data_IF_577079086354
#
_entry.id   IF_577079086354
#
_cell.length_a   1.000
_cell.length_b   1.000
_cell.length_c   1.000
_cell.angle_alpha   90.00
_cell.angle_beta   90.00
_cell.angle_gamma   90.00
#
_symmetry.space_group_name_H-M   'P 1'
#
loop_
_entity.id
_entity.type
_entity.pdbx_description
1 polymer ?
#
# COMPACT_ATOMS: atom_id res chain seq x y z
N UNK A 1 9.35 49.49 -45.94
CA UNK A 1 8.30 48.27 -45.92
C UNK A 1 9.72 47.64 -46.61
N UNK A 2 10.31 46.33 -45.80
CA UNK A 2 11.03 45.51 -45.96
C UNK A 2 11.11 44.19 -44.98
N UNK A 3 10.30 43.53 -45.66
CA UNK A 3 9.89 42.56 -44.59
C UNK A 3 10.84 41.10 -44.33
N UNK A 4 11.74 40.67 -43.42
CA UNK A 4 12.24 39.45 -43.17
C UNK A 4 11.51 38.25 -43.34
N UNK A 5 11.85 37.53 -44.26
CA UNK A 5 11.96 36.75 -44.64
C UNK A 5 13.33 35.18 -44.19
N UNK A 6 12.76 34.92 -42.96
CA UNK A 6 14.21 33.83 -42.59
C UNK A 6 12.74 32.87 -41.93
N UNK A 7 12.10 31.69 -42.61
CA UNK A 7 11.74 30.91 -42.63
C UNK A 7 12.44 29.00 -43.12
N UNK A 8 12.41 28.50 -42.50
CA UNK A 8 12.55 26.79 -42.48
C UNK A 8 13.55 26.70 -43.34
N UNK A 9 14.84 25.93 -42.56
CA UNK A 9 15.85 24.89 -43.15
C UNK A 9 16.20 24.43 -41.66
N UNK A 10 15.72 23.62 -40.72
CA UNK A 10 16.87 23.07 -40.21
C UNK A 10 15.86 21.30 -39.86
N UNK A 11 16.42 20.71 -41.20
CA UNK A 11 15.63 18.94 -40.97
C UNK A 11 16.91 18.32 -39.96
N UNK A 12 15.85 17.85 -39.35
CA UNK A 12 16.03 16.37 -38.44
C UNK A 12 17.46 15.78 -38.26
N UNK A 13 17.96 15.90 -37.41
CA UNK A 13 18.84 14.54 -36.77
C UNK A 13 18.75 14.47 -35.29
N UNK A 14 17.07 14.08 -35.02
CA UNK A 14 17.09 13.03 -33.78
C UNK A 14 17.20 12.05 -33.82
N UNK A 15 17.95 11.85 -32.41
CA UNK A 15 18.27 10.47 -32.31
C UNK A 15 17.79 9.42 -32.08
N UNK A 16 17.52 8.33 -32.86
CA UNK A 16 17.33 6.77 -33.25
C UNK A 16 16.76 6.16 -31.40
N UNK A 17 17.80 6.72 -30.61
CA UNK A 17 17.35 6.27 -29.63
C UNK A 17 16.54 6.77 -28.52
N UNK A 18 15.93 8.39 -28.72
CA UNK A 18 15.08 8.84 -27.99
C UNK A 18 13.84 8.35 -28.59
N UNK A 19 13.08 8.24 -29.55
CA UNK A 19 12.23 7.71 -30.33
C UNK A 19 11.57 6.41 -29.93
N UNK A 20 12.98 5.76 -29.37
CA UNK A 20 12.33 4.09 -29.08
C UNK A 20 11.86 4.48 -27.40
N UNK A 21 12.50 5.24 -27.13
CA UNK A 21 11.99 5.72 -25.59
C UNK A 21 10.23 6.31 -25.24
N UNK A 22 9.90 7.01 -26.78
CA UNK A 22 8.79 7.99 -26.34
C UNK A 22 7.58 7.02 -27.02
N UNK A 23 7.96 6.25 -27.79
CA UNK A 23 6.88 5.14 -28.35
C UNK A 23 6.29 4.10 -27.27
N UNK A 24 6.84 4.08 -25.95
CA UNK A 24 6.45 2.81 -25.17
C UNK A 24 5.88 3.76 -24.25
N UNK A 25 5.86 4.98 -24.11
CA UNK A 25 4.73 5.98 -23.27
C UNK A 25 3.39 5.85 -23.74
N UNK A 26 2.90 5.06 -24.68
CA UNK A 26 2.10 5.25 -25.34
C UNK A 26 0.94 3.86 -25.63
N UNK A 27 1.94 2.97 -25.04
CA UNK A 27 1.51 1.36 -24.89
C UNK A 27 -0.02 1.70 -24.37
N UNK A 28 -1.53 1.79 -24.92
CA UNK A 28 -2.59 1.60 -24.68
C UNK A 28 -2.70 -0.02 -24.48
N UNK A 29 -1.78 -0.80 -23.64
CA UNK A 29 -2.41 -2.10 -23.47
C UNK A 29 -2.16 -2.44 -21.96
N UNK A 30 -2.71 -3.59 -21.84
CA UNK A 30 -2.78 -3.92 -20.45
C UNK A 30 -1.11 -4.22 -19.64
N UNK A 31 -1.55 -3.98 -18.67
CA UNK A 31 -0.44 -3.86 -17.94
C UNK A 31 -0.55 -4.95 -16.08
N UNK A 32 0.26 -5.67 -15.85
CA UNK A 32 0.61 -6.28 -14.80
C UNK A 32 1.44 -6.02 -13.49
N UNK A 33 1.18 -5.52 -12.69
CA UNK A 33 2.38 -5.53 -11.53
C UNK A 33 2.36 -6.54 -10.35
N UNK A 34 3.60 -7.15 -10.42
CA UNK A 34 3.76 -8.21 -10.20
C UNK A 34 4.26 -8.09 -8.46
N UNK A 35 3.44 -7.91 -7.47
CA UNK A 35 4.05 -7.86 -6.00
C UNK A 35 4.89 -9.23 -5.38
N UNK A 36 6.26 -9.63 -5.10
CA UNK A 36 6.82 -10.37 -4.68
C UNK A 36 7.95 -10.41 -4.02
N UNK A 37 8.80 -11.36 -3.09
CA UNK A 37 9.96 -11.48 -2.33
C UNK A 37 10.70 -11.70 -2.97
N UNK A 38 11.77 -11.37 -3.74
CA UNK A 38 13.30 -11.51 -4.36
C UNK A 38 13.16 -13.40 -3.84
N UNK A 39 12.98 -13.02 -2.14
CA UNK A 39 14.10 -14.56 -1.85
C UNK A 39 12.71 -15.62 -1.99
N UNK A 40 11.33 -15.30 -2.15
CA UNK A 40 10.67 -16.39 -2.66
C UNK A 40 10.76 -16.70 -3.39
N UNK A 41 10.88 -16.27 -4.62
CA UNK A 41 11.70 -16.60 -5.80
C UNK A 41 12.61 -17.23 -5.98
N UNK A 42 14.02 -16.89 -5.55
CA UNK A 42 15.52 -17.72 -5.22
C UNK A 42 14.94 -18.90 -4.78
N UNK A 43 13.81 -19.28 -3.50
CA UNK A 43 13.80 -20.28 -3.10
C UNK A 43 13.17 -21.24 -3.61
N UNK A 44 12.30 -20.95 -5.20
CA UNK A 44 11.37 -21.45 -6.01
C UNK A 44 12.23 -21.65 -7.04
N UNK A 45 13.38 -21.57 -7.31
CA UNK A 45 14.33 -21.66 -8.67
C UNK A 45 13.33 -21.05 -9.64
N UNK A 46 13.29 -20.04 -9.68
CA UNK A 46 12.81 -18.72 -10.49
C UNK A 46 11.34 -19.00 -10.92
N UNK A 47 10.48 -19.47 -9.76
CA UNK A 47 9.26 -19.96 -10.63
C UNK A 47 8.02 -18.84 -10.50
N UNK A 48 8.54 -18.25 -9.53
CA UNK A 48 7.37 -17.13 -9.87
C UNK A 48 7.26 -15.73 -10.26
N UNK A 49 8.63 -15.55 -10.95
CA UNK A 49 8.61 -14.88 -12.25
C UNK A 49 8.53 -15.76 -13.22
N UNK A 50 8.45 -16.95 -13.74
CA UNK A 50 7.70 -17.82 -14.78
C UNK A 50 6.51 -17.65 -14.50
N UNK A 51 5.92 -17.85 -13.59
CA UNK A 51 4.63 -18.12 -13.34
C UNK A 51 4.21 -16.96 -14.21
N UNK A 52 4.45 -15.67 -13.94
CA UNK A 52 4.24 -14.18 -14.76
C UNK A 52 4.36 -13.89 -15.70
N UNK A 53 5.26 -14.30 -16.32
CA UNK A 53 5.64 -14.61 -18.01
C UNK A 53 4.50 -15.65 -18.54
N UNK A 54 4.35 -16.90 -17.71
CA UNK A 54 3.52 -17.48 -18.74
C UNK A 54 1.87 -17.19 -18.21
N UNK A 55 1.72 -16.42 -17.70
CA UNK A 55 0.13 -15.74 -17.45
C UNK A 55 0.23 -14.63 -18.84
N UNK A 56 1.50 -13.97 -18.94
CA UNK A 56 1.36 -12.77 -19.92
C UNK A 56 1.05 -13.49 -21.46
N UNK A 57 2.15 -14.59 -21.61
CA UNK A 57 2.19 -15.00 -22.95
C UNK A 57 0.70 -15.88 -23.28
N UNK A 58 -0.24 -16.34 -22.11
CA UNK A 58 -1.01 -17.11 -22.04
C UNK A 58 -2.25 -15.56 -22.35
N UNK A 59 -1.94 -14.64 -21.71
CA UNK A 59 -2.82 -13.53 -22.22
C UNK A 59 -2.83 -12.98 -23.26
N UNK A 60 -1.59 -13.12 -24.04
CA UNK A 60 -1.36 -12.32 -25.42
C UNK A 60 -1.65 -13.54 -26.85
N UNK A 61 -1.60 -15.09 -25.98
CA UNK A 61 -2.54 -15.36 -26.76
C UNK A 61 -4.10 -16.17 -26.58
N UNK A 62 -4.19 -15.17 -26.19
CA UNK A 62 -5.95 -14.79 -26.23
C UNK A 62 -6.44 -13.54 -26.70
N UNK A 63 -6.25 -12.51 -26.61
CA UNK A 63 -6.15 -11.69 -27.00
C UNK A 63 -4.82 -10.98 -28.76
N UNK A 64 -4.50 -11.66 -28.65
CA UNK A 64 -3.41 -10.48 -29.16
C UNK A 64 -2.33 -9.70 -29.34
N UNK A 65 -2.75 -9.20 -27.90
CA UNK A 65 -2.36 -8.16 -27.34
C UNK A 65 -1.29 -8.44 -26.51
N UNK A 66 0.05 -7.65 -25.77
CA UNK A 66 1.13 -7.54 -24.86
C UNK A 66 0.43 -7.31 -23.51
N UNK A 67 0.23 -8.22 -22.71
CA UNK A 67 0.43 -7.75 -20.94
C UNK A 67 1.79 -7.83 -20.69
N UNK A 68 2.20 -6.33 -20.73
CA UNK A 68 3.22 -5.70 -19.57
C UNK A 68 3.42 -6.16 -18.26
N UNK A 69 4.07 -7.23 -18.30
CA UNK A 69 4.53 -7.43 -16.45
C UNK A 69 5.74 -6.72 -15.86
N UNK A 70 5.62 -5.98 -14.73
CA UNK A 70 6.69 -4.99 -14.23
C UNK A 70 6.92 -6.16 -12.84
N UNK A 71 8.20 -6.76 -13.01
CA UNK A 71 8.74 -7.56 -12.27
C UNK A 71 9.87 -7.50 -11.29
N UNK A 72 10.46 -6.34 -11.02
CA UNK A 72 11.50 -5.91 -10.61
C UNK A 72 11.05 -4.15 -9.25
N UNK A 73 11.78 -4.64 -8.04
CA UNK A 73 11.79 -3.29 -7.47
C UNK A 73 12.88 -2.32 -7.40
N UNK A 74 13.87 -2.80 -8.62
CA UNK A 74 15.23 -1.93 -8.65
C UNK A 74 14.94 -0.79 -9.59
N UNK A 75 13.86 -0.74 -10.08
CA UNK A 75 13.26 0.65 -10.53
C UNK A 75 13.01 1.66 -9.63
N UNK A 76 13.53 2.25 -8.71
CA UNK A 76 12.97 3.68 -8.20
C UNK A 76 11.79 4.53 -8.98
N UNK A 77 11.33 3.99 -10.29
CA UNK A 77 10.70 5.04 -11.10
C UNK A 77 9.17 4.19 -11.02
N UNK A 78 9.42 2.51 -10.37
CA UNK A 78 8.46 1.57 -9.99
C UNK A 78 7.37 1.74 -9.44
N UNK A 79 6.74 2.89 -8.60
CA UNK A 79 5.90 3.70 -8.21
C UNK A 79 5.69 4.57 -8.64
N UNK A 80 6.39 5.44 -9.44
CA UNK A 80 6.09 6.63 -10.19
C UNK A 80 5.43 6.20 -11.63
N UNK A 81 5.82 5.17 -12.42
CA UNK A 81 5.38 4.92 -13.51
C UNK A 81 3.85 3.74 -13.51
N UNK A 82 3.43 3.22 -12.78
CA UNK A 82 2.01 2.29 -12.36
C UNK A 82 1.14 3.40 -11.70
N UNK A 83 1.73 4.72 -10.48
CA UNK A 83 1.14 5.51 -10.13
C UNK A 83 0.32 6.50 -11.64
N UNK A 84 1.30 7.09 -11.98
CA UNK A 84 1.11 8.02 -13.65
C UNK A 84 0.31 7.12 -14.66
N UNK A 85 0.32 5.53 -14.61
CA UNK A 85 -0.51 4.70 -15.23
C UNK A 85 -1.83 4.90 -14.95
N UNK A 86 -2.56 4.93 -13.22
CA UNK A 86 -3.57 4.72 -13.11
C UNK A 86 -3.99 6.29 -12.48
N UNK A 87 -3.24 6.61 -12.81
CA UNK A 87 -3.98 8.13 -12.52
C UNK A 87 -3.94 9.10 -14.32
N UNK A 88 -3.12 8.27 -15.22
CA UNK A 88 -3.15 9.01 -16.42
C UNK A 88 -4.46 8.25 -17.39
N UNK A 89 -4.20 6.85 -17.26
CA UNK A 89 -4.98 5.75 -17.96
C UNK A 89 -6.04 5.52 -16.79
N UNK A 90 -7.65 6.31 -16.85
CA UNK A 90 -8.11 6.26 -16.93
C UNK A 90 -9.59 5.04 -17.95
N UNK A 91 -8.84 3.93 -17.60
CA UNK A 91 -8.66 2.95 -18.68
C UNK A 91 -8.55 1.54 -18.44
N UNK A 92 -8.77 0.95 -16.76
CA UNK A 92 -9.01 0.04 -16.47
C UNK A 92 -7.78 -1.27 -16.55
N UNK A 93 -6.84 -1.11 -17.62
CA UNK A 93 -5.57 -1.68 -18.11
C UNK A 93 -4.26 -2.05 -16.82
N UNK A 94 -4.59 -2.07 -16.00
CA UNK A 94 -3.78 -2.07 -14.86
C UNK A 94 -4.12 -2.97 -13.61
N UNK A 95 -3.33 -4.05 -13.58
CA UNK A 95 -3.95 -5.04 -12.76
C UNK A 95 -2.43 -5.28 -11.40
N UNK A 96 -2.69 -5.37 -10.39
CA UNK A 96 -2.00 -5.71 -9.68
C UNK A 96 -1.83 -7.32 -8.83
N UNK A 97 -1.16 -7.90 -8.56
CA UNK A 97 -1.36 -9.33 -8.30
C UNK A 97 -0.22 -9.14 -7.56
N UNK A 98 -0.34 -9.77 -6.16
CA UNK A 98 0.48 -9.95 -4.90
C UNK A 98 0.86 -11.95 -4.84
N UNK A 99 2.17 -11.65 -4.74
CA UNK A 99 2.47 -13.39 -4.65
C UNK A 99 2.23 -13.86 -3.21
N UNK A 100 1.01 -13.71 -2.72
CA UNK A 100 0.86 -14.16 -0.89
C UNK A 100 1.92 -14.96 -0.57
N UNK A 101 2.33 -14.90 0.14
CA UNK A 101 4.01 -15.43 0.68
C UNK A 101 3.92 -15.05 2.56
N UNK A 102 3.80 -15.69 3.34
CA UNK A 102 4.67 -15.13 4.92
C UNK A 102 5.58 -14.22 4.79
N UNK A 103 6.45 -14.19 4.07
CA UNK A 103 7.20 -13.06 3.53
C UNK A 103 6.74 -11.75 2.98
N UNK A 104 5.62 -12.10 2.20
CA UNK A 104 5.25 -11.25 1.26
C UNK A 104 4.57 -10.06 2.77
N UNK A 105 3.63 -10.65 3.28
CA UNK A 105 3.49 -9.91 4.83
C UNK A 105 4.29 -9.33 5.83
N UNK A 106 5.39 -10.06 5.70
CA UNK A 106 6.36 -9.33 6.33
C UNK A 106 7.06 -8.06 5.68
N UNK A 107 7.34 -7.99 5.02
CA UNK A 107 7.81 -6.95 3.62
C UNK A 107 7.11 -5.81 4.14
N UNK A 108 7.35 -4.31 4.50
CA UNK A 108 7.16 -3.54 4.39
C UNK A 108 7.18 -2.57 3.02
N UNK A 109 7.70 -3.11 2.55
CA UNK A 109 7.95 -2.84 0.83
C UNK A 109 6.21 -3.19 -0.18
N UNK A 110 6.24 -4.75 -0.26
CA UNK A 110 4.85 -5.31 -0.30
C UNK A 110 3.82 -5.34 0.43
N UNK A 111 3.58 -4.60 1.59
CA UNK A 111 2.44 -4.36 2.27
C UNK A 111 2.26 -2.63 1.93
N UNK A 112 2.96 -1.93 1.77
CA UNK A 112 2.89 -0.35 0.77
C UNK A 112 2.64 -0.65 -0.32
N UNK A 113 2.75 -1.22 -1.27
CA UNK A 113 2.01 -1.50 -3.01
C UNK A 113 0.96 -1.82 -2.25
N UNK A 114 0.24 -2.90 -1.83
CA UNK A 114 -0.83 -3.48 -1.94
C UNK A 114 -1.89 -2.42 -1.46
N UNK A 115 -1.29 -1.56 -0.67
CA UNK A 115 -2.10 -0.67 0.42
C UNK A 115 -2.90 0.37 -0.29
N UNK A 116 -1.10 1.20 -0.79
CA UNK A 116 -1.36 1.86 -1.94
C UNK A 116 -2.41 2.17 -3.53
N UNK A 117 -2.58 0.60 -3.73
CA UNK A 117 -2.90 -0.22 -5.24
C UNK A 117 -4.68 -0.11 -4.48
N UNK A 118 -4.78 -1.03 -3.41
CA UNK A 118 -6.37 -0.72 -2.91
C UNK A 118 -6.74 0.50 -2.68
N UNK A 119 -6.20 1.33 -2.30
CA UNK A 119 -6.93 3.09 -1.89
C UNK A 119 -7.12 3.22 -3.05
N UNK A 120 -6.60 3.45 -4.09
CA UNK A 120 -6.46 3.92 -5.43
C UNK A 120 -7.46 3.11 -6.09
N UNK A 121 -7.82 1.78 -6.23
CA UNK A 121 -8.70 1.01 -6.85
C UNK A 121 -9.98 1.12 -5.79
N UNK A 122 -10.21 1.02 -4.99
CA UNK A 122 -11.37 1.66 -4.38
C UNK A 122 -11.73 2.88 -4.60
N UNK A 123 -11.02 3.87 -4.90
CA UNK A 123 -11.11 5.22 -5.05
C UNK A 123 -12.09 5.13 -6.71
N UNK A 124 -11.79 4.47 -7.24
CA UNK A 124 -11.88 4.08 -8.70
C UNK A 124 -12.92 3.33 -8.66
N UNK A 125 -13.55 2.57 -8.29
CA UNK A 125 -14.65 1.19 -8.39
C UNK A 125 -13.60 0.07 -8.60
N UNK A 126 -12.17 0.17 -9.05
CA UNK A 126 -11.80 -0.58 -9.68
C UNK A 126 -11.11 -2.12 -8.79
N UNK A 127 -11.47 -2.16 -7.75
CA UNK A 127 -11.35 -3.54 -7.01
C UNK A 127 -11.21 -4.34 -7.31
N UNK A 128 -10.98 -4.64 -8.22
CA UNK A 128 -11.42 -6.41 -9.15
C UNK A 128 -10.02 -6.36 -9.97
N UNK A 129 -9.18 -5.17 -9.79
CA UNK A 129 -7.79 -5.27 -11.04
C UNK A 129 -7.19 -5.82 -9.45
N UNK A 130 -7.44 -5.89 -8.31
CA UNK A 130 -6.59 -6.51 -7.22
C UNK A 130 -6.36 -8.10 -7.12
N UNK A 131 -5.85 -8.79 -7.51
CA UNK A 131 -5.41 -10.34 -7.70
C UNK A 131 -4.83 -11.04 -7.25
N UNK A 132 -4.86 -11.24 -5.58
CA UNK A 132 -3.67 -11.88 -5.20
C UNK A 132 -3.90 -13.78 -5.37
N UNK A 133 -2.52 -14.22 -5.55
CA UNK A 133 -2.34 -15.81 -5.28
C UNK A 133 -1.44 -16.16 -4.61
N UNK A 134 -2.15 -17.16 -4.06
CA UNK A 134 -1.65 -17.44 -2.31
C UNK A 134 -0.64 -18.71 -2.56
N UNK A 135 0.46 -18.35 -2.78
CA UNK A 135 1.40 -19.24 -3.06
C UNK A 135 2.32 -20.25 -2.06
N UNK A 136 2.21 -19.93 -0.99
CA UNK A 136 2.56 -20.24 0.13
C UNK A 136 1.36 -20.40 0.98
N UNK A 137 1.53 -21.46 2.32
CA UNK A 137 -0.06 -21.52 2.61
C UNK A 137 0.44 -20.82 4.10
N UNK A 138 -0.76 -19.55 4.23
CA UNK A 138 -0.78 -18.85 5.48
C UNK A 138 -1.81 -19.02 6.13
N UNK A 139 -1.58 -19.96 7.44
CA UNK A 139 -2.76 -20.22 8.01
C UNK A 139 -4.13 -18.98 8.26
N UNK A 140 -3.48 -17.88 8.75
CA UNK A 140 -4.00 -17.04 9.11
C UNK A 140 -4.93 -16.32 7.99
N UNK A 141 -4.31 -16.70 6.88
CA UNK A 141 -6.05 -16.14 5.86
C UNK A 141 -6.89 -17.27 6.21
N UNK A 142 -6.86 -18.64 6.30
CA UNK A 142 -7.68 -19.26 6.61
C UNK A 142 -8.67 -19.25 8.01
N UNK A 143 -7.97 -18.78 8.89
CA UNK A 143 -8.57 -18.69 9.94
C UNK A 143 -9.48 -17.65 10.56
N UNK A 144 -9.15 -16.76 9.84
CA UNK A 144 -10.53 -16.02 9.51
C UNK A 144 -10.40 -14.72 10.80
N UNK A 145 -9.46 -14.79 11.70
CA UNK A 145 -9.53 -14.10 13.23
C UNK A 145 -8.05 -13.03 12.41
N UNK A 146 -8.53 -12.15 10.96
CA UNK A 146 -7.78 -10.82 10.82
C UNK A 146 -7.40 -9.76 11.33
N UNK A 147 -6.31 -9.72 12.05
CA UNK A 147 -6.20 -8.16 12.54
C UNK A 147 -5.10 -7.16 11.36
N UNK A 148 -4.48 -8.07 11.25
CA UNK A 148 -3.50 -7.44 10.43
C UNK A 148 -4.55 -7.08 8.64
N UNK A 149 -4.40 -5.86 8.75
CA UNK A 149 -4.95 -4.65 7.28
C UNK A 149 -4.64 -5.11 5.87
N UNK A 150 -3.69 -5.61 5.81
CA UNK A 150 -2.81 -6.21 4.49
C UNK A 150 -3.02 -7.55 4.75
N UNK A 151 -3.50 -7.99 5.26
CA UNK A 151 -3.90 -9.73 5.08
C UNK A 151 -5.55 -9.57 5.25
N UNK A 152 -6.26 -8.68 5.32
CA UNK A 152 -7.76 -8.50 5.45
C UNK A 152 -7.87 -7.96 3.92
N UNK A 153 -7.21 -7.25 3.55
CA UNK A 153 -7.28 -6.85 2.14
C UNK A 153 -7.53 -7.91 1.33
N UNK A 154 -6.39 -9.19 1.56
CA UNK A 154 -6.33 -10.05 0.79
C UNK A 154 -7.46 -11.05 0.96
N UNK A 155 -7.80 -11.45 2.33
CA UNK A 155 -8.94 -12.17 2.51
C UNK A 155 -10.25 -11.72 1.92
N UNK A 156 -10.29 -10.41 1.93
CA UNK A 156 -11.71 -9.85 1.08
C UNK A 156 -11.63 -9.66 0.01
N UNK A 157 -10.51 -10.47 -0.57
CA UNK A 157 -10.67 -10.54 -2.37
C UNK A 157 -10.42 -11.87 -2.09
N UNK A 158 -11.09 -12.07 -4.15
CA UNK A 158 -11.51 -13.87 -4.61
C UNK A 158 -9.46 -13.77 -5.18
N UNK A 159 -9.00 -14.52 -3.81
CA UNK A 159 -7.53 -14.93 -4.05
C UNK A 159 -7.17 -16.29 -4.73
N UNK A 160 -6.41 -16.85 -5.65
CA UNK A 160 -5.99 -17.58 -6.04
C UNK A 160 -5.35 -18.78 -5.56
N UNK A 161 -5.95 -20.07 -5.21
CA UNK A 161 -5.19 -20.83 -4.70
C UNK A 161 -4.12 -21.91 -5.42
N UNK A 162 -2.70 -21.10 -5.31
CA UNK A 162 -1.89 -21.91 -6.11
C UNK A 162 -0.48 -22.67 -4.75
N UNK A 163 -1.10 -22.97 -3.75
CA UNK A 163 -0.47 -23.28 -2.76
C UNK A 163 0.06 -25.33 -2.88
N UNK A 164 -0.75 -25.61 -3.73
CA UNK A 164 -1.09 -27.36 -4.35
C UNK A 164 -0.18 -27.21 -5.66
N UNK A 165 -1.08 -26.42 -6.53
CA UNK A 165 0.07 -26.29 -7.83
C UNK A 165 1.90 -25.45 -8.12
N UNK A 166 1.92 -24.79 -7.18
CA UNK A 166 3.65 -24.69 -7.03
C UNK A 166 4.27 -25.82 -6.81
N UNK A 167 3.74 -27.19 -6.39
CA UNK A 167 4.35 -28.36 -6.23
C UNK A 167 4.74 -29.48 -7.64
N UNK A 168 3.50 -29.09 -8.45
CA UNK A 168 3.54 -29.65 -10.23
C UNK A 168 4.23 -29.19 -10.88
N UNK A 169 4.53 -30.24 -12.00
CA UNK A 169 5.49 -29.75 -12.87
C UNK A 169 4.90 -28.41 -13.38
N UNK A 170 5.50 -27.47 -14.09
CA UNK A 170 5.33 -26.47 -14.82
C UNK A 170 4.04 -26.33 -16.03
N UNK A 171 4.91 -28.23 -16.76
CA UNK A 171 4.17 -28.21 -17.71
C UNK A 171 3.37 -29.30 -18.32
N UNK A 172 2.62 -29.41 -16.69
CA UNK A 172 1.75 -30.52 -15.82
C UNK A 172 0.11 -29.78 -17.19
N UNK A 173 -0.50 -30.62 -16.78
CA UNK A 173 -1.89 -29.99 -17.48
C UNK A 173 -2.92 -29.64 -16.65
N UNK A 174 -2.60 -29.86 -15.36
CA UNK A 174 -2.99 -29.10 -13.83
C UNK A 174 -2.79 -27.73 -13.90
N UNK A 175 -1.05 -27.18 -14.10
CA UNK A 175 -0.62 -25.86 -14.10
C UNK A 175 -1.27 -25.22 -15.47
N UNK A 176 -1.17 -25.90 -16.18
CA UNK A 176 -1.54 -24.96 -17.78
C UNK A 176 -2.57 -24.65 -17.62
N UNK A 177 -3.39 -25.45 -17.34
CA UNK A 177 -5.02 -25.12 -17.34
C UNK A 177 -5.02 -24.02 -16.31
N UNK A 178 -4.44 -23.83 -15.03
CA UNK A 178 -4.51 -22.89 -13.87
C UNK A 178 -4.03 -21.33 -14.30
N UNK A 179 -2.92 -21.66 -15.42
CA UNK A 179 -3.05 -20.70 -15.84
C UNK A 179 -2.96 -19.55 -16.93
N UNK A 180 -4.34 -20.49 -18.01
CA UNK A 180 -5.39 -20.19 -18.90
C UNK A 180 -6.45 -20.11 -18.17
N UNK A 181 -6.74 -20.42 -16.85
CA UNK A 181 -8.10 -19.92 -16.12
C UNK A 181 -7.29 -18.40 -15.99
N UNK A 182 -6.21 -17.89 -15.13
CA UNK A 182 -5.66 -16.63 -14.61
C UNK A 182 -6.01 -15.47 -15.94
N UNK A 183 -5.40 -15.66 -17.15
CA UNK A 183 -5.16 -15.46 -18.10
C UNK A 183 -6.63 -14.80 -18.62
N UNK A 184 -7.52 -15.75 -18.99
CA UNK A 184 -9.20 -15.47 -19.44
C UNK A 184 -9.49 -14.66 -18.42
N UNK A 185 -9.62 -14.86 -16.85
CA UNK A 185 -9.86 -14.19 -15.85
C UNK A 185 -9.36 -12.54 -15.89
N UNK A 186 -8.03 -12.16 -16.31
CA UNK A 186 -7.49 -11.13 -16.83
C UNK A 186 -8.69 -10.12 -18.00
N UNK A 187 -8.82 -10.88 -19.01
CA UNK A 187 -8.99 -10.23 -19.99
C UNK A 187 -10.66 -10.23 -20.01
N UNK A 188 -11.17 -11.20 -19.06
CA UNK A 188 -12.76 -10.89 -18.35
C UNK A 188 -13.22 -9.43 -17.64
N UNK A 189 -11.73 -9.12 -16.85
CA UNK A 189 -12.02 -7.55 -15.89
C UNK A 189 -11.64 -6.70 -16.97
N UNK A 190 -10.66 -7.24 -18.13
CA UNK A 190 -10.57 -6.11 -19.00
C UNK A 190 -11.61 -5.33 -19.98
N UNK A 191 -12.48 -6.60 -20.12
CA UNK A 191 -13.56 -6.30 -20.80
C UNK A 191 -14.79 -5.35 -20.00
N UNK A 192 -14.75 -5.68 -19.01
CA UNK A 192 -15.91 -5.51 -18.02
C UNK A 192 -15.39 -4.00 -17.48
N UNK A 193 -14.39 -3.53 -17.22
CA UNK A 193 -13.59 -2.35 -16.76
C UNK A 193 -13.55 -0.87 -17.91
N UNK A 194 -13.27 -1.78 -19.01
CA UNK A 194 -13.26 -1.23 -20.92
C UNK A 194 -14.81 -0.74 -20.76
N UNK A 195 -16.00 -1.12 -20.21
CA UNK A 195 -17.56 -0.64 -20.33
C UNK A 195 -17.69 0.40 -19.36
N UNK A 196 -16.71 0.59 -18.38
CA UNK A 196 -16.88 1.53 -16.99
C UNK A 196 -15.75 3.03 -18.25
N UNK A 197 -16.35 3.71 -19.41
CA UNK A 197 -15.97 4.70 -19.48
C UNK A 197 -15.71 5.76 -17.87
N UNK A 198 -14.55 5.91 -18.16
CA UNK A 198 -13.81 6.85 -16.90
C UNK A 198 -14.76 7.98 -16.41
N UNK A 199 -15.48 7.58 -15.49
CA UNK A 199 -16.97 8.62 -15.10
C UNK A 199 -16.03 10.09 -15.63
N UNK A 200 -16.26 10.80 -16.48
CA UNK A 200 -16.46 12.18 -16.29
C UNK A 200 -17.20 12.56 -14.91
N UNK A 201 -15.89 13.25 -13.83
CA UNK A 201 -16.33 13.72 -12.68
C UNK A 201 -17.65 14.56 -12.85
N UNK A 202 -18.75 13.97 -12.84
CA UNK A 202 -20.16 14.56 -13.20
C UNK A 202 -20.62 14.25 -11.33
N UNK A 203 -20.59 15.57 -10.52
CA UNK A 203 -21.78 15.29 -9.60
C UNK A 203 -23.24 14.55 -9.81
N UNK A 204 -23.18 13.86 -10.57
CA UNK A 204 -24.79 13.48 -10.97
C UNK A 204 -24.50 11.91 -11.18
N UNK A 205 -24.96 11.33 -10.28
CA UNK A 205 -25.24 9.62 -9.96
C UNK A 205 -25.29 9.23 -11.39
N UNK A 206 -24.83 8.33 -11.88
CA UNK A 206 -24.86 6.95 -12.81
C UNK A 206 -26.07 6.45 -12.31
N UNK A 207 -26.93 5.83 -13.24
CA UNK A 207 -28.51 5.24 -12.65
C UNK A 207 -28.16 3.58 -12.01
N UNK A 208 -26.76 3.17 -12.00
CA UNK A 208 -26.67 1.57 -12.03
C UNK A 208 -25.75 0.75 -11.63
N UNK A 209 -24.94 1.95 -10.83
CA UNK A 209 -24.41 1.15 -9.72
C UNK A 209 -24.56 1.54 -8.48
N UNK A 210 -25.21 -0.03 -7.96
CA UNK A 210 -26.04 -0.04 -7.39
C UNK A 210 -25.89 -0.17 -5.66
N UNK A 211 -24.72 -0.92 -5.44
CA UNK A 211 -23.55 -1.05 -4.59
C UNK A 211 -22.64 -0.55 -4.18
N UNK A 212 -21.71 0.41 -4.92
CA UNK A 212 -20.39 1.16 -4.38
C UNK A 212 -20.75 2.51 -4.46
N UNK A 213 -20.12 3.32 -3.55
CA UNK A 213 -20.20 4.68 -2.92
C UNK A 213 -19.59 5.59 -4.00
N UNK A 214 -19.99 6.25 -4.03
CA UNK A 214 -20.16 7.55 -5.11
C UNK A 214 -18.94 8.22 -4.62
N UNK A 215 -18.33 9.42 -5.32
CA UNK A 215 -17.22 10.33 -4.95
C UNK A 215 -17.87 11.11 -3.72
N UNK A 216 -18.85 11.69 -3.63
CA UNK A 216 -19.54 12.78 -2.79
C UNK A 216 -19.92 12.02 -0.91
N UNK A 217 -20.29 10.42 -1.60
CA UNK A 217 -20.50 9.78 -0.75
C UNK A 217 -18.65 9.23 0.54
N UNK A 218 -18.05 9.09 -0.50
CA UNK A 218 -16.51 9.47 -0.12
C UNK A 218 -15.89 9.99 0.36
N UNK A 219 -15.98 11.51 0.34
CA UNK A 219 -15.89 12.71 0.44
C UNK A 219 -16.09 12.66 1.72
N UNK A 220 -17.40 12.57 2.10
CA UNK A 220 -18.92 12.24 3.37
C UNK A 220 -17.91 11.70 4.49
N UNK A 221 -17.69 10.66 3.89
CA UNK A 221 -17.22 9.22 4.92
C UNK A 221 -15.48 10.34 5.74
N UNK A 222 -14.82 10.12 4.61
CA UNK A 222 -13.61 11.04 4.68
C UNK A 222 -13.88 12.04 5.46
N UNK A 223 -14.63 13.36 5.43
CA UNK A 223 -14.80 14.21 6.19
C UNK A 223 -15.06 13.92 7.54
N UNK A 224 -16.02 12.88 7.94
CA UNK A 224 -16.13 12.16 9.02
C UNK A 224 -15.36 11.31 9.81
N UNK A 225 -14.38 11.11 9.16
CA UNK A 225 -13.45 9.90 9.72
C UNK A 225 -12.03 10.63 9.78
N UNK A 226 -11.45 11.67 9.42
CA UNK A 226 -10.07 12.27 9.72
C UNK A 226 -10.38 12.94 11.41
N UNK A 227 -11.70 13.57 11.57
CA UNK A 227 -10.77 13.94 12.99
C UNK A 227 -11.29 12.91 14.13
N UNK A 228 -11.56 11.33 13.82
CA UNK A 228 -11.49 10.36 14.49
C UNK A 228 -10.19 10.01 14.62
N UNK A 229 -9.47 9.79 13.04
CA UNK A 229 -8.45 8.99 12.82
C UNK A 229 -7.16 10.22 13.37
N UNK A 230 -7.18 11.35 13.63
CA UNK A 230 -6.45 12.06 14.12
C UNK A 230 -6.04 12.32 15.42
N UNK A 231 -7.54 11.84 16.45
CA UNK A 231 -7.69 11.36 17.69
C UNK A 231 -7.02 9.71 17.72
N UNK A 232 -7.34 8.91 16.83
CA UNK A 232 -5.79 7.87 17.45
C UNK A 232 -4.74 8.43 17.45
N UNK A 233 -4.33 8.44 16.44
CA UNK A 233 -2.82 9.48 16.29
C UNK A 233 -2.45 9.77 17.54
N UNK A 234 -3.12 11.01 18.22
CA UNK A 234 -2.45 11.56 19.29
C UNK A 234 -2.79 10.76 20.50
N UNK A 235 -3.52 9.75 20.70
CA UNK A 235 -3.81 8.43 21.69
C UNK A 235 -2.63 7.77 21.37
N UNK A 236 -2.25 7.06 20.14
CA UNK A 236 -1.11 6.30 19.98
C UNK A 236 0.24 6.77 21.06
N UNK A 237 0.27 8.43 20.46
CA UNK A 237 1.77 9.30 20.80
C UNK A 237 1.62 9.06 22.47
N UNK A 238 0.20 9.50 22.81
CA UNK A 238 0.56 9.06 24.51
C UNK A 238 0.34 7.89 25.10
N UNK A 239 0.18 6.82 24.40
CA UNK A 239 0.25 5.22 24.82
C UNK A 239 1.97 5.11 24.76
N UNK A 240 2.12 5.62 23.27
CA UNK A 240 4.22 5.33 23.25
C UNK A 240 4.84 5.82 24.91
N UNK A 241 4.57 7.06 25.12
CA UNK A 241 5.06 7.94 25.74
C UNK A 241 5.26 7.15 27.28
N UNK A 242 3.83 6.70 27.56
CA UNK A 242 4.06 5.87 28.81
C UNK A 242 4.32 4.19 29.12
N UNK A 243 4.57 4.00 27.76
CA UNK A 243 5.14 2.91 27.69
C UNK A 243 6.76 2.97 27.77
N UNK A 244 7.28 4.14 27.16
CA UNK A 244 8.62 4.62 27.76
C UNK A 244 9.05 5.03 29.04
N UNK A 245 7.81 5.40 29.38
CA UNK A 245 8.10 5.85 31.54
C UNK A 245 8.36 4.56 31.98
N UNK A 246 7.45 3.49 31.82
CA UNK A 246 7.35 2.14 32.15
C UNK A 246 9.04 1.61 32.01
N UNK A 247 8.93 1.59 30.84
CA UNK A 247 10.99 0.99 30.58
C UNK A 247 11.63 1.68 31.07
N UNK A 248 11.65 2.83 31.34
CA UNK A 248 12.57 4.07 32.48
C UNK A 248 12.57 3.78 33.31
N UNK A 249 11.95 3.78 34.10
CA UNK A 249 11.19 3.04 35.64
C UNK A 249 11.56 1.83 35.57
N UNK A 250 11.99 0.63 35.04
CA UNK A 250 12.00 -0.76 34.84
C UNK A 250 13.96 -0.28 34.94
N UNK A 251 14.37 0.25 34.45
CA UNK A 251 15.56 0.30 34.06
C UNK A 251 16.83 0.98 35.44
N UNK A 252 15.66 1.95 35.88
CA UNK A 252 15.96 2.27 37.16
C UNK A 252 16.28 1.49 38.51
N UNK A 253 15.41 0.69 38.40
CA UNK A 253 15.21 -0.43 39.59
C UNK A 253 15.86 -1.09 39.48
N UNK A 254 16.64 -1.51 38.17
CA UNK A 254 17.67 -2.78 37.71
C UNK A 254 18.39 -2.67 38.19
N UNK A 255 19.36 -0.90 37.88
CA UNK A 255 20.35 -0.28 38.31
C UNK A 255 20.41 -0.51 40.17
N UNK A 256 19.10 0.05 40.70
CA UNK A 256 19.28 0.13 42.35
C UNK A 256 19.08 -1.79 42.75
N UNK A 257 18.46 -2.26 42.58
CA UNK A 257 18.47 -3.38 42.34
C UNK A 257 20.20 -4.29 42.46
N UNK A 258 20.87 -4.23 41.07
CA UNK A 258 22.45 -4.54 41.20
C UNK A 258 23.09 -3.44 42.47
N UNK A 259 22.82 -2.49 42.50
CA UNK A 259 23.80 -1.77 43.73
C UNK A 259 23.51 -2.62 44.92
N UNK A 260 22.13 -2.91 44.95
CA UNK A 260 21.60 -3.73 46.62
C UNK A 260 22.17 -5.41 46.64
N UNK A 261 23.02 -5.75 44.99
CA UNK A 261 23.49 -7.14 45.29
C UNK A 261 22.42 -8.29 44.65
N UNK A 262 21.80 -7.79 44.11
CA UNK A 262 20.13 -8.69 43.63
C UNK A 262 20.65 -9.40 42.51
N UNK A 263 21.71 -9.03 41.92
CA UNK A 263 21.95 -10.07 40.61
C UNK A 263 21.07 -10.40 39.11
N UNK A 264 21.40 -11.50 38.80
CA UNK A 264 20.20 -12.29 38.02
C UNK A 264 18.90 -12.00 38.39
N UNK A 265 18.79 -12.32 39.90
CA UNK A 265 17.70 -12.80 40.34
C UNK A 265 17.00 -11.53 40.58
N UNK A 266 17.42 -10.58 41.22
CA UNK A 266 16.92 -8.97 41.13
C UNK A 266 16.58 -8.55 39.50
N UNK A 267 17.04 -8.25 38.81
CA UNK A 267 17.04 -8.44 36.86
C UNK A 267 15.72 -9.30 36.93
N UNK A 268 15.48 -10.46 36.93
CA UNK A 268 14.24 -11.18 37.04
C UNK A 268 13.54 -10.58 37.22
N UNK A 269 13.51 -9.98 38.63
CA UNK A 269 11.81 -9.82 39.11
C UNK A 269 11.94 -8.13 38.31
N UNK A 270 12.23 -7.60 38.42
CA UNK A 270 11.87 -6.31 37.46
C UNK A 270 11.23 -6.20 36.22
N UNK A 271 11.90 -6.99 35.21
CA UNK A 271 11.52 -7.78 34.21
C UNK A 271 9.99 -8.28 34.49
N UNK A 272 9.77 -8.88 35.17
CA UNK A 272 8.15 -9.15 35.53
C UNK A 272 7.66 -8.34 36.19
N UNK A 273 8.00 -7.27 36.88
CA UNK A 273 7.60 -6.40 37.43
C UNK A 273 6.71 -5.58 35.66
N UNK A 274 8.00 -4.75 34.69
CA UNK A 274 7.78 -4.25 33.64
C UNK A 274 6.83 -4.97 32.65
N UNK A 275 6.84 -6.65 32.42
CA UNK A 275 5.92 -7.29 31.88
C UNK A 275 4.68 -6.99 32.59
N UNK A 276 4.46 -7.43 33.45
CA UNK A 276 2.83 -6.59 34.21
C UNK A 276 2.35 -5.52 33.52
N UNK A 277 3.38 -4.24 34.35
CA UNK A 277 2.99 -3.01 33.89
C UNK A 277 2.47 -2.42 32.46
N UNK A 278 3.06 -3.56 31.61
CA UNK A 278 3.23 -2.72 29.93
C UNK A 278 1.67 -3.93 29.60
N UNK A 279 1.12 -4.89 30.14
CA UNK A 279 0.10 -5.66 29.12
C UNK A 279 -1.11 -4.46 29.04
N UNK A 280 -1.50 -3.72 29.76
CA UNK A 280 -2.55 -2.81 29.67
C UNK A 280 -1.92 -1.87 28.41
N UNK A 281 -1.27 -0.96 29.05
CA UNK A 281 -0.60 -0.18 27.60
C UNK A 281 -0.54 -0.98 26.16
N UNK A 282 0.40 -2.25 26.11
CA UNK A 282 0.10 -2.67 24.71
C UNK A 282 -0.86 -2.91 24.26
N UNK A 283 -2.09 -3.37 25.17
CA UNK A 283 -3.24 -4.23 24.84
C UNK A 283 -3.53 -2.73 24.39
N UNK A 284 -4.14 -1.59 24.64
CA UNK A 284 -4.40 -0.86 24.11
C UNK A 284 -3.68 0.22 23.30
N UNK A 285 -2.69 -0.34 22.93
CA UNK A 285 -1.79 -0.18 21.68
C UNK A 285 -2.42 -0.64 20.49
N UNK A 286 -2.70 -1.77 20.85
CA UNK A 286 -3.10 -3.18 19.57
C UNK A 286 -4.46 -2.41 19.15
N UNK A 287 -5.23 -2.18 20.12
CA UNK A 287 -6.18 -1.68 19.85
C UNK A 287 -6.18 -0.52 19.08
N UNK A 288 -6.23 0.33 19.32
CA UNK A 288 -5.54 1.94 18.90
C UNK A 288 -5.00 1.56 16.99
N UNK A 289 -4.33 0.87 16.87
CA UNK A 289 -3.53 0.12 16.07
C UNK A 289 -4.27 -0.54 14.90
N UNK A 290 -5.64 -1.27 15.21
CA UNK A 290 -6.50 -1.63 14.48
C UNK A 290 -7.76 -0.35 13.75
N UNK A 291 -8.13 0.86 15.04
CA UNK A 291 -8.79 1.81 14.79
C UNK A 291 -7.68 2.22 13.60
N UNK A 292 -6.88 2.83 14.38
CA UNK A 292 -5.77 3.50 12.65
C UNK A 292 -5.86 3.07 11.45
N UNK A 293 -5.83 1.70 11.40
CA UNK A 293 -5.74 1.43 10.24
C UNK A 293 -7.26 1.40 9.53
N UNK A 294 -8.36 0.98 10.12
CA UNK A 294 -9.60 0.94 9.67
C UNK A 294 -10.44 1.94 9.61
N UNK A 295 -9.75 3.41 10.10
CA UNK A 295 -10.04 4.82 9.93
C UNK A 295 -9.34 5.41 7.96
N UNK A 296 -8.42 4.42 8.11
CA UNK A 296 -7.23 5.63 7.61
C UNK A 296 -7.86 4.86 6.01
N UNK A 297 -8.26 3.10 5.75
CA UNK A 297 -8.78 2.79 4.85
C UNK A 297 -10.54 3.51 4.57
N UNK A 298 -10.91 4.24 5.44
CA UNK A 298 -11.77 5.11 5.27
C UNK A 298 -11.92 6.27 4.97
N UNK A 299 -10.90 6.97 5.26
CA UNK A 299 -9.82 8.24 5.12
C UNK A 299 -9.30 8.29 3.42
N UNK A 300 -9.06 7.02 2.84
CA UNK A 300 -7.91 7.28 2.03
C UNK A 300 -8.57 7.71 0.45
N UNK A 301 -9.67 6.66 0.20
CA UNK A 301 -10.62 7.10 -0.82
C UNK A 301 -11.24 8.61 -1.12
N UNK A 302 -11.67 8.85 -0.20
CA UNK A 302 -12.15 10.50 -0.48
C UNK A 302 -10.90 10.99 -0.27
N UNK A 303 -9.86 11.32 0.25
CA UNK A 303 -8.59 12.38 -0.16
C UNK A 303 -8.30 12.01 -1.63
N UNK A 304 -8.12 10.90 -1.82
CA UNK A 304 -7.21 10.64 -3.30
C UNK A 304 -9.07 11.03 -4.46
N UNK A 305 -10.11 11.04 -3.69
CA UNK A 305 -10.98 11.58 -5.16
C UNK A 305 -10.80 13.19 -5.12
N UNK A 306 -10.68 13.51 -3.67
CA UNK A 306 -10.89 14.96 -3.98
C UNK A 306 -9.19 15.80 -4.56
N UNK A 307 -8.30 15.40 -4.48
CA UNK A 307 -7.14 15.21 -5.19
C UNK A 307 -7.66 15.31 -6.55
N UNK A 308 -7.97 13.71 -7.17
CA UNK A 308 -8.36 13.27 -8.79
C UNK A 308 -9.32 14.40 -9.33
N UNK A 309 -10.46 14.64 -8.76
CA UNK A 309 -10.80 16.32 -8.99
C UNK A 309 -10.68 17.25 -9.32
N UNK A 310 -9.49 18.38 -8.58
CA UNK A 310 -8.81 18.86 -8.74
C UNK A 310 -7.59 18.80 -10.18
N UNK A 311 -6.85 17.66 -10.48
CA UNK A 311 -6.13 17.48 -11.26
C UNK A 311 -6.89 17.52 -12.51
N UNK A 312 -8.82 16.39 -12.57
CA UNK A 312 -9.14 16.54 -13.72
C UNK A 312 -9.62 17.60 -14.33
N UNK A 313 -10.52 18.08 -13.51
CA UNK A 313 -11.68 19.66 -13.51
C UNK A 313 -10.49 20.83 -13.63
N UNK A 314 -9.50 21.56 -12.74
CA UNK A 314 -8.94 22.27 -12.08
C UNK A 314 -9.39 22.85 -11.01
N UNK A 315 -9.33 24.00 -10.64
CA UNK A 315 -10.05 24.34 -9.64
C UNK A 315 -10.55 25.73 -9.61
N UNK A 316 -11.73 26.49 -9.21
CA UNK A 316 -12.33 27.16 -9.57
C UNK A 316 -11.53 28.43 -9.20
N UNK A 317 -11.23 29.68 -9.11
CA UNK A 317 -11.24 30.84 -8.14
C UNK A 317 -11.61 30.81 -6.84
N UNK A 318 -12.87 30.50 -6.53
CA UNK A 318 -13.51 30.59 -5.11
C UNK A 318 -13.45 28.94 -4.35
N UNK A 319 -13.22 28.05 -5.05
CA UNK A 319 -12.57 27.04 -4.31
C UNK A 319 -11.40 26.79 -4.19
N UNK A 320 -10.32 27.27 -4.33
CA UNK A 320 -8.66 27.50 -4.33
C UNK A 320 -8.15 28.00 -2.59
N UNK A 321 -9.01 28.89 -2.23
CA UNK A 321 -8.45 29.09 -0.76
C UNK A 321 -8.63 27.60 -0.39
N UNK A 322 -10.14 27.41 -0.31
CA UNK A 322 -10.28 26.02 0.76
C UNK A 322 -9.53 25.20 0.39
N UNK A 323 -9.58 24.94 -1.27
CA UNK A 323 -8.75 23.50 -0.86
C UNK A 323 -7.20 23.30 -0.97
N UNK A 324 -6.63 24.84 -0.93
CA UNK A 324 -5.38 25.23 -0.41
C UNK A 324 -5.11 24.70 0.95
N UNK A 325 -6.32 25.19 1.63
CA UNK A 325 -5.91 25.46 3.46
C UNK A 325 -6.76 23.02 3.41
N UNK A 326 -7.41 22.66 3.21
CA UNK A 326 -7.51 21.40 2.85
C UNK A 326 -6.23 20.52 2.32
N UNK A 327 -5.67 20.91 1.47
CA UNK A 327 -4.32 19.94 1.07
C UNK A 327 -3.07 20.81 2.23
N UNK A 328 -3.33 22.19 2.32
CA UNK A 328 -2.16 22.00 3.68
C UNK A 328 -1.90 21.65 4.98
N UNK A 329 -3.67 21.25 5.24
CA UNK A 329 -3.65 20.55 6.53
C UNK A 329 -3.44 19.21 5.98
N UNK A 330 -3.61 18.61 4.92
CA UNK A 330 -3.30 17.00 4.67
C UNK A 330 -1.71 16.75 4.46
N UNK A 331 -1.14 17.68 4.24
CA UNK A 331 0.60 17.53 4.16
C UNK A 331 0.86 18.02 5.57
N UNK A 332 0.58 18.81 6.32
CA UNK A 332 1.28 19.00 7.49
C UNK A 332 0.73 17.82 8.42
N UNK A 333 -0.27 17.01 8.19
CA UNK A 333 -0.75 15.84 9.07
C UNK A 333 0.45 14.24 8.42
N UNK A 334 0.64 14.71 7.42
CA UNK A 334 1.91 13.76 6.53
C UNK A 334 3.07 13.71 7.13
N UNK A 335 3.34 15.17 6.99
CA UNK A 335 4.86 15.57 8.30
C UNK A 335 5.06 15.25 9.22
N UNK A 336 3.65 15.29 10.08
CA UNK A 336 3.87 15.07 11.20
C UNK A 336 3.71 13.61 11.86
N UNK A 337 3.18 12.87 11.03
CA UNK A 337 3.20 11.67 11.00
C UNK A 337 4.47 10.83 10.90
N UNK A 338 5.09 11.50 9.75
CA UNK A 338 6.76 11.09 9.01
C UNK A 338 7.80 11.31 10.73
N UNK A 339 7.64 12.55 11.20
CA UNK A 339 8.46 12.53 11.77
C UNK A 339 8.09 11.62 13.49
N UNK A 340 6.81 11.33 13.81
CA UNK A 340 6.53 10.40 14.82
C UNK A 340 6.91 8.99 14.25
N UNK A 341 6.79 8.87 13.07
CA UNK A 341 6.70 7.30 12.95
C UNK A 341 8.48 7.20 12.81
N UNK A 342 9.22 7.82 12.60
CA UNK A 342 10.97 8.03 12.82
C UNK A 342 10.87 7.15 14.58
N UNK A 343 10.31 8.18 15.59
CA UNK A 343 10.77 7.31 16.61
C UNK A 343 9.85 6.08 17.24
N UNK A 344 8.81 5.92 16.49
CA UNK A 344 8.29 4.20 16.36
C UNK A 344 9.30 3.47 15.86
N UNK A 345 9.67 3.39 14.69
CA UNK A 345 10.69 2.40 13.87
C UNK A 345 11.73 2.43 14.69
N UNK A 346 12.29 3.91 15.85
CA UNK A 346 13.26 2.95 16.72
C UNK A 346 13.50 2.51 17.49
N UNK A 347 12.52 2.61 18.02
CA UNK A 347 11.49 1.81 19.41
C UNK A 347 11.38 0.59 18.66
N UNK A 348 10.87 0.03 17.26
CA UNK A 348 10.92 -1.23 16.94
C UNK A 348 12.17 -2.19 16.76
N UNK A 349 12.60 -1.76 16.39
CA UNK A 349 14.34 -1.87 16.29
C UNK A 349 15.13 -2.43 17.04
N UNK A 350 14.58 -2.07 18.48
CA UNK A 350 15.11 -2.40 20.03
C UNK A 350 14.32 -4.01 20.56
N UNK A 351 13.23 -3.81 19.92
CA UNK A 351 12.36 -4.94 20.61
C UNK A 351 12.90 -6.33 20.68
N UNK A 352 13.53 -6.85 19.62
CA UNK A 352 14.33 -7.97 19.29
C UNK A 352 15.49 -7.95 20.33
N UNK A 353 15.97 -7.32 20.71
CA UNK A 353 17.74 -7.29 21.48
C UNK A 353 16.37 -7.71 23.13
N UNK A 354 15.76 -6.88 23.55
CA UNK A 354 14.88 -7.34 24.82
C UNK A 354 14.23 -8.42 24.57
N UNK A 355 13.69 -8.79 23.95
CA UNK A 355 12.63 -10.15 23.27
C UNK A 355 13.85 -11.23 24.01
N UNK A 356 15.30 -11.12 23.48
CA UNK A 356 16.35 -12.04 23.98
C UNK A 356 16.74 -12.08 25.55
N UNK A 357 16.47 -11.18 26.28
CA UNK A 357 16.60 -10.92 27.95
C UNK A 357 15.64 -11.80 28.70
N UNK A 358 14.00 -11.95 28.44
CA UNK A 358 13.43 -13.16 29.01
C UNK A 358 12.34 -13.32 28.33
N UNK A 359 12.39 -15.03 28.58
CA UNK A 359 10.91 -15.19 28.08
C UNK A 359 9.49 -14.94 28.18
N UNK A 360 9.20 -14.56 29.14
CA UNK A 360 7.98 -13.90 29.39
C UNK A 360 7.81 -12.40 28.66
N UNK A 361 9.08 -11.81 28.40
CA UNK A 361 7.91 -10.52 27.35
C UNK A 361 7.55 -10.84 25.83
N UNK A 362 8.47 -12.05 25.54
CA UNK A 362 8.36 -12.26 24.40
C UNK A 362 6.88 -11.93 23.65
N UNK A 363 5.56 -13.16 24.34
CA UNK A 363 4.15 -12.81 23.59
C UNK A 363 4.07 -11.10 23.93
N UNK A 364 4.00 -10.13 24.63
CA UNK A 364 3.93 -9.02 24.78
C UNK A 364 4.89 -7.84 23.71
N UNK A 365 5.92 -8.22 23.46
CA UNK A 365 6.25 -7.59 22.78
C UNK A 365 6.33 -7.96 20.66
N UNK A 366 5.86 -9.46 21.12
CA UNK A 366 5.22 -9.70 19.54
C UNK A 366 3.62 -8.52 19.35
N UNK A 367 2.98 -8.49 20.30
CA UNK A 367 1.88 -7.43 20.14
C UNK A 367 2.17 -6.30 19.83
N UNK A 368 3.13 -5.91 20.53
CA UNK A 368 3.74 -4.34 20.32
C UNK A 368 4.13 -4.11 19.26
N UNK A 369 4.91 -4.69 18.37
CA UNK A 369 5.81 -4.77 17.20
C UNK A 369 4.10 -5.38 16.11
N UNK A 370 3.53 -5.55 16.33
CA UNK A 370 2.07 -6.01 15.50
C UNK A 370 1.27 -5.08 15.55
N UNK A 371 1.22 -3.97 16.63
CA UNK A 371 0.47 -2.52 16.16
C UNK A 371 1.08 -1.75 15.56
N UNK A 372 2.23 -1.78 15.97
CA UNK A 372 3.36 -0.67 15.29
C UNK A 372 3.74 -0.98 13.76
N UNK A 373 3.59 -2.11 13.62
CA UNK A 373 3.17 -2.44 12.22
C UNK A 373 2.32 -1.59 11.54
N UNK A 374 1.34 -1.88 11.86
CA UNK A 374 -0.20 -1.42 11.26
C UNK A 374 -0.40 0.46 11.17
N UNK A 375 0.85 1.11 12.06
CA UNK A 375 0.96 2.58 11.93
C UNK A 375 2.31 2.59 11.07
N UNK A 376 2.94 1.91 10.85
CA UNK A 376 3.81 1.81 10.05
C UNK A 376 3.50 2.08 8.39
N UNK A 377 2.57 0.56 8.36
CA UNK A 377 2.04 0.74 6.76
C UNK A 377 0.88 1.65 6.62
N UNK A 378 0.34 2.48 7.51
CA UNK A 378 -0.41 3.95 7.23
C UNK A 378 0.53 5.00 6.60
N UNK A 379 2.19 4.79 7.18
CA UNK A 379 3.00 5.98 6.63
C UNK A 379 2.42 6.09 4.98
N UNK A 380 2.53 5.36 4.50
CA UNK A 380 2.70 4.83 3.19
C UNK A 380 1.44 5.65 2.05
N UNK A 381 0.77 5.24 3.00
CA UNK A 381 -0.39 6.25 2.65
C UNK A 381 -0.45 7.61 2.54
N UNK A 382 -0.19 7.90 3.48
CA UNK A 382 0.10 9.58 3.99
C UNK A 382 1.32 9.96 2.36
N UNK A 383 1.88 9.64 2.67
CA UNK A 383 3.18 9.82 1.77
C UNK A 383 2.62 10.00 0.46
N UNK A 384 1.71 9.12 -0.15
CA UNK A 384 1.37 9.26 -1.44
C UNK A 384 0.50 10.33 -1.48
N UNK A 385 -0.37 10.77 -0.83
CA UNK A 385 -0.95 12.07 -0.68
C UNK A 385 -0.36 13.70 -0.83
N UNK A 386 0.63 13.04 0.17
CA UNK A 386 1.67 14.56 -0.19
C UNK A 386 2.35 15.12 -1.21
N UNK A 387 2.96 13.48 -1.55
CA UNK A 387 3.36 13.90 -3.15
C UNK A 387 2.45 14.04 -4.14
N UNK A 388 1.14 13.32 -4.20
CA UNK A 388 0.10 13.82 -5.21
C UNK A 388 -0.79 15.21 -5.15
N UNK A 389 -0.61 15.46 -3.90
CA UNK A 389 -1.21 17.27 -3.44
C UNK A 389 0.06 17.77 -4.33
N UNK A 390 1.54 17.99 -4.09
CA UNK A 390 2.91 18.11 -4.46
C UNK A 390 2.89 18.37 -5.91
N UNK A 391 2.20 17.49 -6.68
CA UNK A 391 2.27 17.29 -8.25
C UNK A 391 1.43 18.21 -8.72
N UNK A 392 0.21 18.38 -7.84
CA UNK A 392 -1.24 19.42 -8.69
C UNK A 392 -0.54 20.73 -7.94
N UNK A 393 -0.16 21.29 -6.90
CA UNK A 393 -0.18 22.35 -6.59
C UNK A 393 0.66 22.82 -8.03
N UNK A 394 1.96 21.96 -7.99
CA UNK A 394 3.19 22.27 -8.87
C UNK A 394 2.87 23.06 -9.77
N UNK A 395 1.85 22.34 -10.45
CA UNK A 395 0.85 22.92 -12.03
C UNK A 395 -0.12 24.32 -11.88
N UNK A 396 0.20 24.96 -10.56
CA UNK A 396 -0.54 25.95 -10.29
C UNK A 396 -0.17 27.40 -10.34
N UNK A 397 1.62 27.27 -10.36
CA UNK A 397 2.41 28.04 -10.11
C UNK A 397 3.46 28.09 -11.82
N UNK A 398 2.51 27.37 -12.84
CA UNK A 398 3.27 27.58 -14.27
C UNK A 398 1.76 28.21 -14.67
#
# INVERSE_FOLDING_TARGET
MANDRSSITLVLVWNRAHLAYLVDMTSNGAAGFWSYTHRDDEIEGGRIRRLAQNIANEFEGITAEELHVFLDKQDLKWGDEWRNRIDNALTGSTFFMPIVTPRFFRSEECRREILTFSGHAKSLGLEELLLPILYFDVPQLKEGDVTDEVMALVAQRQYEDWTQLRLEDEGSPSYRKRVNRLAVRLVEILERTAEIEPPPVVLVEAPDADDDPGLIELMADAEMALPRWAAVVAEIGVIIERIGEHVKGAAMEMEESDGRGGGFAGRLRVIHELTNSLREPVGKLTELGNQYSAELVTVDPGVLGIIRLVESQGISDSDRADTEEFFGTVKTLAQQSQQSMANVQAFSDTLPQIAGLSKSMRPLLRQMRSALQQVTDGQAVLDEWERRIDEVTAAWGE
#
